data_IF_019007072683
#
_entry.id   IF_019007072683
#
_cell.length_a   1.000
_cell.length_b   1.000
_cell.length_c   1.000
_cell.angle_alpha   90.00
_cell.angle_beta   90.00
_cell.angle_gamma   90.00
#
_symmetry.space_group_name_H-M   'P 1'
#
loop_
_entity.id
_entity.type
_entity.pdbx_description
1 polymer ?
#
# COMPACT_ATOMS: atom_id res chain seq x y z
N UNK A 1 -3.90 14.53 -14.92
CA UNK A 1 -3.05 14.69 -14.08
C UNK A 1 -3.14 13.54 -12.61
N UNK A 2 -1.98 13.18 -12.76
CA UNK A 2 -1.34 11.86 -11.79
C UNK A 2 -1.93 12.54 -10.25
N UNK A 3 -2.40 11.88 -9.79
CA UNK A 3 -2.92 12.31 -7.83
C UNK A 3 -1.19 12.08 -6.89
N UNK A 4 -0.91 13.29 -6.48
CA UNK A 4 0.61 12.52 -5.67
C UNK A 4 0.61 12.77 -4.44
N UNK A 5 1.46 12.42 -3.84
CA UNK A 5 1.55 12.06 -2.49
C UNK A 5 1.42 13.35 -1.77
N UNK A 6 2.22 14.97 -2.15
CA UNK A 6 2.26 16.55 -1.83
C UNK A 6 0.37 16.69 -2.19
N UNK A 7 -0.17 15.99 -2.90
CA UNK A 7 -1.60 16.93 -2.60
C UNK A 7 -2.55 15.89 -2.01
N UNK A 8 -1.86 14.69 -1.09
CA UNK A 8 -2.59 14.01 -0.49
C UNK A 8 -2.74 14.67 0.87
N UNK A 9 -1.19 15.15 1.66
CA UNK A 9 -0.40 15.84 2.44
C UNK A 9 -1.59 17.00 2.65
N UNK A 10 -1.26 17.65 1.36
CA UNK A 10 -2.23 19.13 1.38
C UNK A 10 -3.67 18.67 1.99
N UNK A 11 -4.31 17.97 1.47
CA UNK A 11 -5.59 17.19 1.91
C UNK A 11 -5.55 17.24 3.20
N UNK A 12 -5.06 16.32 3.79
CA UNK A 12 -4.90 15.77 4.80
C UNK A 12 -4.69 16.63 6.39
N UNK A 13 -3.99 18.09 5.93
CA UNK A 13 -4.01 18.90 6.76
C UNK A 13 -4.78 20.01 6.79
N UNK A 14 -5.54 20.17 5.65
CA UNK A 14 -7.20 20.77 5.19
C UNK A 14 -8.29 20.33 6.10
N UNK A 15 -8.15 18.64 6.32
CA UNK A 15 -9.09 18.29 6.72
C UNK A 15 -8.92 18.81 8.24
N UNK A 16 -7.26 17.71 8.97
CA UNK A 16 -7.27 18.15 10.36
C UNK A 16 -7.48 18.95 10.59
N UNK A 17 -7.57 20.28 10.60
CA UNK A 17 -7.44 21.56 10.92
C UNK A 17 -9.17 21.73 11.10
N UNK A 18 -9.87 21.57 9.70
CA UNK A 18 -11.28 21.42 9.80
C UNK A 18 -12.05 20.76 10.99
N UNK A 19 -11.44 19.55 11.13
CA UNK A 19 -11.89 18.61 12.18
C UNK A 19 -11.68 19.41 13.36
N UNK A 20 -10.28 19.89 13.65
CA UNK A 20 -9.36 19.93 15.57
C UNK A 20 -10.36 21.21 15.55
N UNK A 21 -11.03 22.22 14.06
CA UNK A 21 -11.60 23.46 14.78
C UNK A 21 -13.25 22.89 14.99
N UNK A 22 -13.85 21.93 14.56
CA UNK A 22 -14.99 21.75 14.64
C UNK A 22 -15.01 20.81 16.20
N UNK A 23 -13.77 19.85 16.64
CA UNK A 23 -14.19 19.55 17.99
C UNK A 23 -13.66 20.76 19.13
N UNK A 24 -13.34 21.68 18.45
CA UNK A 24 -13.16 22.89 19.76
C UNK A 24 -14.68 23.80 19.55
N UNK A 25 -15.80 23.11 18.87
CA UNK A 25 -17.28 23.94 18.80
C UNK A 25 -17.78 23.09 19.87
N UNK A 26 -18.61 24.03 20.77
CA UNK A 26 -19.55 23.43 21.42
C UNK A 26 -21.20 22.82 21.02
N UNK A 27 -21.29 22.92 19.83
CA UNK A 27 -22.36 22.51 19.14
C UNK A 27 -22.45 22.13 17.29
N UNK A 28 -21.26 20.78 17.01
CA UNK A 28 -21.02 21.13 15.61
C UNK A 28 -22.25 20.84 15.01
N UNK A 29 -22.22 20.87 13.70
CA UNK A 29 -23.98 21.18 12.84
C UNK A 29 -23.39 19.92 12.49
N UNK A 30 -24.61 19.09 12.21
CA UNK A 30 -24.81 17.75 11.49
C UNK A 30 -24.12 17.20 10.31
N UNK A 31 -24.76 18.57 9.60
CA UNK A 31 -23.82 18.31 7.98
C UNK A 31 -22.72 19.06 8.08
N UNK A 32 -21.47 19.46 9.07
CA UNK A 32 -20.56 19.54 9.12
C UNK A 32 -19.49 18.67 9.52
N UNK A 33 -20.35 17.51 10.63
CA UNK A 33 -19.60 16.54 10.88
C UNK A 33 -19.97 15.33 9.57
N UNK A 34 -21.44 15.39 8.70
CA UNK A 34 -21.27 14.17 8.03
C UNK A 34 -19.98 15.04 6.57
N UNK A 35 -19.71 16.07 6.22
CA UNK A 35 -18.72 16.79 5.19
C UNK A 35 -17.13 16.07 5.62
N UNK A 36 -17.15 15.91 7.00
CA UNK A 36 -16.00 15.64 7.02
C UNK A 36 -15.59 14.37 7.66
N UNK A 37 -16.46 13.26 7.84
CA UNK A 37 -16.92 12.10 7.49
C UNK A 37 -16.52 11.83 6.27
N UNK A 38 -17.30 11.79 5.03
CA UNK A 38 -16.95 12.06 3.47
C UNK A 38 -15.55 12.25 2.97
N UNK A 39 -15.11 13.31 3.85
CA UNK A 39 -13.82 13.81 3.37
C UNK A 39 -12.82 12.94 3.47
N UNK A 40 -12.91 12.47 4.96
CA UNK A 40 -12.01 11.21 5.27
C UNK A 40 -12.21 10.34 4.94
N UNK A 41 -12.98 9.96 4.60
CA UNK A 41 -13.16 8.46 3.71
C UNK A 41 -13.11 8.60 2.38
N UNK A 42 -12.75 9.78 1.63
CA UNK A 42 -12.04 10.02 0.20
C UNK A 42 -11.13 10.36 0.40
N UNK A 43 -10.30 10.54 1.95
CA UNK A 43 -8.67 10.65 1.54
C UNK A 43 -8.61 9.46 2.28
N UNK A 44 -8.88 8.38 2.40
CA UNK A 44 -8.68 6.87 2.34
C UNK A 44 -8.59 5.98 1.64
N UNK A 45 -9.78 6.42 0.14
CA UNK A 45 -9.31 5.64 -0.65
C UNK A 45 -8.51 6.09 -1.33
N UNK A 46 -8.01 7.05 -1.63
CA UNK A 46 -6.67 8.33 -2.04
C UNK A 46 -5.72 7.55 -1.19
N UNK A 47 -5.27 7.42 -0.18
CA UNK A 47 -4.32 6.35 0.53
C UNK A 47 -3.75 5.20 -0.60
N UNK A 48 -5.31 4.19 -0.67
CA UNK A 48 -5.24 2.80 -0.65
C UNK A 48 -4.56 3.02 -2.50
N UNK A 49 -4.69 3.81 -3.17
CA UNK A 49 -4.34 4.21 -4.79
C UNK A 49 -3.23 4.39 -4.94
N UNK A 50 -2.55 5.08 -3.65
CA UNK A 50 -0.87 5.42 -3.54
C UNK A 50 -0.21 4.35 -3.04
N UNK A 51 -0.73 3.60 -2.08
CA UNK A 51 -0.04 2.23 -1.94
C UNK A 51 -0.33 1.62 -2.60
N UNK A 52 -1.39 1.08 -3.57
CA UNK A 52 -1.59 0.22 -4.36
C UNK A 52 -0.58 0.92 -5.81
N UNK A 53 -0.20 2.21 -6.30
CA UNK A 53 0.41 2.21 -7.23
C UNK A 53 1.94 2.82 -6.51
N UNK A 54 2.35 2.22 -5.80
CA UNK A 54 3.74 2.56 -4.65
C UNK A 54 5.11 2.51 -5.91
N UNK A 55 4.81 1.32 -6.78
CA UNK A 55 6.00 1.28 -7.69
C UNK A 55 6.53 2.24 -8.74
N UNK A 56 5.26 2.58 -8.92
CA UNK A 56 4.45 3.48 -10.01
C UNK A 56 4.76 4.81 -9.48
N UNK A 57 4.57 5.22 -8.56
CA UNK A 57 4.90 6.79 -7.61
C UNK A 57 6.34 7.03 -7.01
N UNK A 58 7.16 5.78 -6.84
CA UNK A 58 8.17 6.04 -6.20
C UNK A 58 8.51 6.48 -4.77
N UNK A 59 6.84 5.90 -4.28
CA UNK A 59 7.43 6.28 -2.39
C UNK A 59 7.86 5.41 -2.12
N UNK A 60 8.72 6.29 -0.55
CA UNK A 60 9.52 5.08 0.13
C UNK A 60 8.48 5.09 1.28
N UNK A 61 8.92 3.66 1.54
CA UNK A 61 7.90 2.84 2.90
C UNK A 61 7.90 3.66 4.14
N UNK A 62 8.59 4.24 4.45
CA UNK A 62 8.96 5.23 5.56
C UNK A 62 7.64 6.44 4.79
N UNK A 63 7.28 6.58 4.35
CA UNK A 63 6.34 7.86 3.89
C UNK A 63 4.91 6.93 3.89
N UNK A 64 4.96 6.04 3.64
CA UNK A 64 3.32 4.84 3.55
C UNK A 64 3.23 4.70 5.16
N UNK A 65 4.40 4.70 5.84
CA UNK A 65 3.88 4.52 7.19
C UNK A 65 3.22 5.45 8.24
N UNK A 66 3.89 6.52 7.40
CA UNK A 66 3.43 7.80 8.14
C UNK A 66 2.22 8.45 7.85
N UNK A 67 1.62 8.43 6.13
CA UNK A 67 0.63 8.46 6.02
C UNK A 67 -0.54 7.44 6.21
N UNK A 68 -0.22 5.93 7.06
CA UNK A 68 -1.38 5.05 7.47
C UNK A 68 -1.21 5.62 9.07
N UNK A 69 -0.49 6.52 9.93
CA UNK A 69 -0.35 6.58 10.83
C UNK A 69 -1.43 8.10 10.82
N UNK A 70 -0.94 8.84 10.22
CA UNK A 70 -1.86 10.41 10.10
C UNK A 70 -3.18 10.20 10.08
N UNK A 71 -3.44 9.18 8.68
CA UNK A 71 -5.10 8.60 8.64
C UNK A 71 -6.07 8.10 10.12
N UNK A 72 -4.93 7.14 10.54
CA UNK A 72 -5.47 6.63 11.78
C UNK A 72 -5.73 7.45 13.01
N UNK A 73 -5.08 8.18 13.20
CA UNK A 73 -4.99 9.67 13.82
C UNK A 73 -6.48 10.32 13.33
N UNK A 74 -6.42 10.88 12.07
CA UNK A 74 -7.94 11.64 11.79
C UNK A 74 -8.94 10.93 11.92
N UNK A 75 -8.73 9.96 11.52
CA UNK A 75 -9.94 8.47 12.13
C UNK A 75 -10.56 8.74 13.46
N UNK A 76 -9.67 8.94 14.23
CA UNK A 76 -9.63 8.45 15.82
C UNK A 76 -10.26 9.81 16.23
N UNK A 77 -10.10 11.32 15.84
CA UNK A 77 -10.46 12.36 15.39
C UNK A 77 -11.83 12.71 15.40
N UNK A 78 -11.89 12.56 14.07
CA UNK A 78 -13.54 12.12 13.40
C UNK A 78 -14.67 11.32 14.27
N UNK A 79 -14.24 9.85 14.87
CA UNK A 79 -14.80 9.21 15.56
C UNK A 79 -15.53 10.24 16.77
N UNK A 80 -14.63 10.66 17.37
CA UNK A 80 -14.80 11.30 18.75
C UNK A 80 -15.35 12.65 18.82
N UNK A 81 -15.91 13.37 17.25
CA UNK A 81 -16.67 14.24 16.28
C UNK A 81 -18.12 13.36 16.70
N UNK A 82 -18.14 12.74 15.98
CA UNK A 82 -19.08 11.60 15.23
C UNK A 82 -19.97 11.22 16.65
N UNK A 83 -19.20 10.83 17.90
CA UNK A 83 -19.68 10.57 19.13
C UNK A 83 -20.04 11.43 20.35
N UNK A 84 -19.65 12.64 19.63
CA UNK A 84 -20.11 14.31 20.71
C UNK A 84 -21.49 14.47 19.86
N UNK A 85 -21.51 14.46 18.70
CA UNK A 85 -22.92 14.80 18.14
C UNK A 85 -23.69 13.94 18.30
N UNK A 86 -23.60 12.53 18.22
CA UNK A 86 -24.56 11.63 18.69
C UNK A 86 -24.98 11.50 20.22
N UNK A 87 -24.46 12.60 21.01
CA UNK A 87 -24.92 12.26 22.66
C UNK A 87 -26.63 12.82 22.29
N UNK A 88 -27.33 12.13 22.96
CA UNK A 88 -28.86 12.26 22.44
C UNK A 88 -29.42 13.81 23.34
N UNK A 89 -29.95 14.52 23.19
CA UNK A 89 -30.49 15.61 24.10
C UNK A 89 -30.64 14.91 25.59
N UNK A 90 -29.81 14.85 26.44
CA UNK A 90 -31.00 14.48 27.95
C UNK A 90 -31.71 14.61 28.70
N UNK A 91 -32.84 15.26 28.20
CA UNK A 91 -34.10 15.65 28.90
C UNK A 91 -33.96 15.50 30.68
N UNK A 92 -33.45 16.46 31.11
CA UNK A 92 -33.63 16.99 32.50
C UNK A 92 -35.16 17.92 32.35
N UNK A 93 -35.82 16.76 32.22
CA UNK A 93 -37.27 16.81 32.71
C UNK A 93 -37.59 17.44 33.74
N UNK A 94 -37.28 19.12 33.92
CA UNK A 94 -37.81 19.52 35.12
C UNK A 94 -39.12 20.75 34.11
N UNK A 95 -40.58 20.09 35.03
CA UNK A 95 -41.76 20.42 34.65
C UNK A 95 -41.87 21.81 34.46
N UNK A 96 -42.26 22.73 33.44
CA UNK A 96 -43.20 23.93 33.63
C UNK A 96 -44.19 24.01 31.67
N UNK A 97 -45.20 24.28 32.28
CA UNK A 97 -45.92 24.52 30.59
C UNK A 97 -46.05 25.48 30.18
N UNK A 98 -46.61 25.27 28.75
CA UNK A 98 -47.19 25.78 27.40
C UNK A 98 -46.21 26.72 26.81
N UNK A 99 -45.42 26.23 26.08
CA UNK A 99 -45.20 26.42 24.34
C UNK A 99 -45.35 25.65 23.33
N UNK A 100 -45.82 26.13 21.95
CA UNK A 100 -46.26 25.49 20.89
C UNK A 100 -44.91 24.83 20.35
N UNK A 101 -43.43 25.44 20.96
CA UNK A 101 -42.34 24.44 20.71
C UNK A 101 -42.14 22.63 20.75
N UNK A 102 -42.95 22.30 21.93
CA UNK A 102 -43.08 21.18 21.54
C UNK A 102 -43.47 19.64 20.49
N UNK A 103 -44.55 20.39 19.87
CA UNK A 103 -44.70 19.37 18.68
C UNK A 103 -43.66 19.89 17.93
N UNK A 104 -43.16 20.73 17.48
CA UNK A 104 -42.09 21.16 16.27
C UNK A 104 -40.93 20.52 16.79
N UNK A 105 -40.74 19.92 18.51
CA UNK A 105 -39.47 19.30 18.79
C UNK A 105 -39.69 17.98 18.79
N UNK A 106 -41.06 17.31 18.38
CA UNK A 106 -41.24 15.78 18.47
C UNK A 106 -41.37 15.10 17.52
N UNK A 107 -41.65 16.35 16.16
CA UNK A 107 -41.27 15.93 14.76
C UNK A 107 -40.32 16.47 14.59
N UNK A 108 -39.11 17.19 14.76
CA UNK A 108 -37.73 17.04 14.68
C UNK A 108 -36.71 15.69 15.24
N UNK A 109 -37.29 15.35 16.53
CA UNK A 109 -36.98 14.26 17.04
C UNK A 109 -36.85 13.11 16.55
N UNK A 110 -38.27 12.88 15.83
CA UNK A 110 -38.70 11.88 15.21
C UNK A 110 -38.13 11.19 13.56
N UNK A 111 -38.00 12.87 13.61
CA UNK A 111 -37.21 12.72 12.12
C UNK A 111 -35.70 12.55 12.06
N UNK A 112 -35.01 12.74 12.88
CA UNK A 112 -33.57 12.63 13.52
C UNK A 112 -33.14 11.41 13.77
N UNK A 113 -34.13 10.38 14.35
CA UNK A 113 -34.49 9.31 14.39
C UNK A 113 -34.00 8.41 13.58
N UNK A 114 -35.24 8.86 12.65
CA UNK A 114 -35.58 7.76 11.60
C UNK A 114 -34.28 8.37 10.33
N UNK A 115 -33.64 9.10 10.13
CA UNK A 115 -32.14 9.46 9.34
C UNK A 115 -31.18 8.58 10.22
N UNK A 116 -30.67 8.49 11.89
CA UNK A 116 -30.26 7.66 12.25
C UNK A 116 -30.28 6.25 12.07
N UNK A 117 -31.55 5.45 11.64
CA UNK A 117 -31.70 4.30 11.47
C UNK A 117 -31.34 3.75 9.64
N UNK A 118 -31.37 5.00 9.12
CA UNK A 118 -31.41 4.49 7.71
C UNK A 118 -29.38 4.90 7.27
N UNK A 119 -29.36 5.74 8.59
CA UNK A 119 -27.02 5.68 8.67
C UNK A 119 -27.03 4.05 9.36
N UNK A 120 -27.60 3.96 10.47
CA UNK A 120 -26.80 2.72 10.87
C UNK A 120 -27.25 1.10 9.80
N UNK A 121 -28.13 1.27 8.78
CA UNK A 121 -28.03 0.11 7.41
C UNK A 121 -26.74 0.51 6.73
N UNK A 122 -26.75 1.72 6.59
CA UNK A 122 -25.52 2.05 5.68
C UNK A 122 -24.15 1.93 6.17
N UNK A 123 -24.13 2.38 7.42
CA UNK A 123 -22.85 1.89 8.04
C UNK A 123 -22.98 0.09 8.15
N UNK A 124 -23.78 -0.59 8.83
CA UNK A 124 -23.47 -1.65 8.61
C UNK A 124 -23.05 -2.41 7.01
N UNK A 125 -23.86 -2.01 6.24
CA UNK A 125 -23.35 -2.14 4.64
C UNK A 125 -21.97 -1.92 4.66
N UNK A 126 -21.51 -1.07 5.15
CA UNK A 126 -20.25 -0.31 4.38
C UNK A 126 -19.31 -1.04 5.31
N UNK A 127 -19.25 -1.50 6.40
CA UNK A 127 -18.76 -2.45 7.32
C UNK A 127 -18.50 -3.61 6.22
N UNK A 128 -19.66 -4.27 6.54
CA UNK A 128 -19.69 -5.83 5.40
C UNK A 128 -18.56 -5.59 4.32
N UNK A 129 -18.81 -4.45 3.42
CA UNK A 129 -17.94 -4.10 2.07
C UNK A 129 -16.22 -4.26 2.80
N UNK A 130 -16.18 -3.92 3.37
CA UNK A 130 -15.06 -3.70 4.39
C UNK A 130 -14.27 -4.40 4.70
N UNK A 131 -15.21 -5.03 5.48
CA UNK A 131 -14.72 -7.03 5.91
C UNK A 131 -14.55 -7.74 5.38
N UNK A 132 -15.31 -7.71 3.96
CA UNK A 132 -14.96 -8.46 2.72
C UNK A 132 -13.46 -7.98 1.98
N UNK A 133 -13.40 -6.71 1.56
CA UNK A 133 -12.04 -6.30 1.42
C UNK A 133 -10.86 -6.63 2.33
N UNK A 134 -11.12 -6.26 3.55
CA UNK A 134 -10.22 -6.47 4.03
C UNK A 134 -9.68 -8.62 4.15
N UNK A 135 -10.91 -9.18 4.42
CA UNK A 135 -10.42 -10.62 3.86
C UNK A 135 -9.91 -10.91 2.02
N UNK A 136 -10.19 -10.25 1.37
CA UNK A 136 -9.41 -10.72 0.22
C UNK A 136 -8.42 -10.14 0.18
N UNK A 137 -7.49 -8.44 1.08
CA UNK A 137 -6.35 -8.27 1.00
C UNK A 137 -5.73 -9.46 1.70
N UNK A 138 -6.08 -9.94 2.78
CA UNK A 138 -5.43 -10.65 3.72
C UNK A 138 -4.98 -12.01 2.92
N UNK A 139 -6.30 -12.39 1.81
CA UNK A 139 -5.74 -13.72 1.17
C UNK A 139 -4.45 -13.51 -0.14
N UNK A 140 -4.53 -12.09 -0.49
CA UNK A 140 -3.77 -11.39 -1.67
C UNK A 140 -2.55 -11.06 -1.02
N UNK A 141 -2.28 -11.37 0.51
CA UNK A 141 -0.93 -10.59 1.29
C UNK A 141 -0.44 -12.21 1.40
N UNK A 142 -1.24 -13.41 1.22
CA UNK A 142 -0.70 -14.53 1.72
C UNK A 142 -0.15 -15.48 0.56
N UNK A 143 -1.17 -14.89 -0.38
CA UNK A 143 -0.60 -15.00 -1.61
C UNK A 143 0.82 -14.18 -2.01
N UNK A 144 1.21 -13.17 -2.13
CA UNK A 144 2.35 -12.58 -1.98
C UNK A 144 3.61 -13.22 -1.33
N UNK A 145 3.30 -13.95 -0.48
CA UNK A 145 4.19 -14.36 0.65
C UNK A 145 4.33 -15.73 -0.13
N UNK A 146 3.47 -16.39 -0.87
CA UNK A 146 3.91 -17.56 -1.72
C UNK A 146 4.59 -17.09 -2.68
N UNK A 147 4.55 -16.39 -3.52
CA UNK A 147 5.16 -15.66 -4.33
C UNK A 147 6.37 -15.04 -4.29
N UNK A 148 6.57 -14.37 -2.80
CA UNK A 148 8.27 -14.12 -2.50
C UNK A 148 8.70 -15.04 -2.57
N UNK A 149 8.54 -16.46 -1.83
CA UNK A 149 9.34 -17.90 -1.24
C UNK A 149 9.07 -18.78 -2.55
N UNK A 150 8.79 -18.90 -3.95
CA UNK A 150 8.75 -19.04 -5.08
C UNK A 150 10.36 -18.26 -5.77
N UNK A 151 10.21 -17.06 -6.05
CA UNK A 151 10.74 -16.13 -6.53
C UNK A 151 12.26 -16.35 -5.47
N UNK A 152 12.35 -16.51 -3.97
CA UNK A 152 13.69 -16.71 -3.71
C UNK A 152 14.25 -18.00 -4.15
N UNK A 153 13.66 -19.34 -3.96
CA UNK A 153 14.43 -20.57 -4.19
C UNK A 153 14.44 -20.46 -6.26
N UNK A 154 13.75 -19.43 -7.41
CA UNK A 154 14.42 -19.45 -8.75
C UNK A 154 15.52 -18.54 -8.35
N UNK A 155 15.39 -17.90 -7.75
CA UNK A 155 17.12 -17.21 -7.23
C UNK A 155 18.07 -17.81 -6.98
N UNK A 156 17.88 -18.86 -5.66
CA UNK A 156 18.73 -19.38 -5.07
C UNK A 156 19.12 -20.45 -6.33
N UNK A 157 18.23 -21.03 -7.06
CA UNK A 157 18.39 -21.80 -8.59
C UNK A 157 18.98 -21.40 -9.47
N UNK A 158 19.10 -19.76 -9.96
CA UNK A 158 19.14 -19.57 -10.74
C UNK A 158 21.19 -19.05 -10.34
N UNK A 159 21.20 -19.06 -8.99
CA UNK A 159 22.69 -18.21 -8.24
C UNK A 159 23.30 -19.72 -8.59
N UNK A 160 22.61 -20.94 -8.09
CA UNK A 160 23.62 -22.08 -8.16
C UNK A 160 23.68 -22.34 -10.07
N UNK A 161 23.19 -22.14 -10.72
CA UNK A 161 23.39 -22.05 -11.98
C UNK A 161 24.22 -21.57 -12.63
N UNK A 162 24.58 -20.21 -11.96
CA UNK A 162 25.71 -19.66 -12.58
C UNK A 162 26.88 -19.82 -11.67
N UNK A 163 27.03 -20.16 -10.68
CA UNK A 163 27.99 -20.63 -9.87
C UNK A 163 28.50 -21.94 -10.66
N UNK A 164 27.66 -22.47 -11.35
CA UNK A 164 27.60 -24.17 -11.87
C UNK A 164 28.53 -23.88 -13.44
N UNK A 165 28.10 -22.63 -14.06
CA UNK A 165 28.49 -22.26 -15.59
C UNK A 165 29.89 -21.54 -15.02
N UNK A 166 30.16 -20.50 -14.09
CA UNK A 166 31.27 -20.13 -13.75
C UNK A 166 32.75 -21.19 -13.74
N UNK A 167 32.15 -22.07 -12.36
CA UNK A 167 33.04 -23.67 -12.72
C UNK A 167 33.14 -23.87 -13.58
N UNK A 168 32.23 -24.12 -14.89
CA UNK A 168 32.64 -24.71 -16.13
C UNK A 168 33.27 -23.99 -16.64
N UNK A 169 32.74 -22.57 -17.28
CA UNK A 169 34.22 -21.58 -17.74
C UNK A 169 35.41 -21.55 -17.48
N UNK A 170 35.92 -21.36 -15.88
CA UNK A 170 36.90 -21.47 -15.39
C UNK A 170 37.83 -22.75 -15.73
N UNK A 171 36.47 -24.04 -15.65
CA UNK A 171 37.79 -25.56 -16.31
C UNK A 171 37.83 -24.97 -17.87
N UNK A 172 37.02 -24.86 -19.00
CA UNK A 172 37.44 -24.59 -20.29
C UNK A 172 38.25 -23.47 -20.69
N UNK A 173 38.37 -22.30 -19.74
CA UNK A 173 39.79 -21.68 -19.73
C UNK A 173 41.14 -22.16 -19.43
N UNK A 174 41.01 -23.12 -18.45
CA UNK A 174 42.37 -24.36 -18.35
C UNK A 174 42.74 -24.52 -19.44
N UNK A 175 41.75 -25.32 -19.82
CA UNK A 175 41.77 -26.73 -20.88
C UNK A 175 42.09 -25.61 -22.43
N UNK A 176 41.56 -24.81 -22.45
CA UNK A 176 41.91 -23.70 -23.93
C UNK A 176 43.12 -23.37 -23.80
N UNK A 177 43.93 -23.01 -22.72
CA UNK A 177 45.72 -23.13 -22.42
C UNK A 177 46.58 -23.99 -23.01
N UNK A 178 46.10 -24.86 -22.03
CA UNK A 178 46.82 -26.42 -22.69
C UNK A 178 46.77 -26.71 -24.21
N UNK A 179 45.56 -26.48 -24.69
CA UNK A 179 45.00 -27.16 -26.23
C UNK A 179 45.67 -26.33 -26.77
N UNK A 180 45.87 -24.87 -26.89
CA UNK A 180 46.70 -24.09 -27.60
C UNK A 180 48.27 -24.15 -27.25
N UNK A 181 48.63 -24.40 -26.66
CA UNK A 181 50.39 -25.33 -26.19
C UNK A 181 50.61 -26.36 -27.01
N UNK A 182 49.43 -27.58 -26.98
CA UNK A 182 49.61 -28.49 -27.81
C UNK A 182 49.99 -28.47 -29.00
N UNK A 183 48.96 -27.72 -29.56
CA UNK A 183 48.65 -27.32 -30.63
C UNK A 183 49.83 -26.41 -31.44
N UNK A 184 50.55 -25.73 -30.88
CA UNK A 184 51.91 -25.20 -31.18
C UNK A 184 52.96 -25.84 -31.73
N UNK A 185 53.11 -27.00 -30.58
CA UNK A 185 54.47 -27.73 -30.27
C UNK A 185 54.34 -28.96 -31.64
N UNK A 186 52.86 -29.24 -31.69
CA UNK A 186 52.52 -30.39 -33.15
C UNK A 186 52.84 -29.37 -33.98
N UNK A 187 52.69 -27.96 -34.62
CA UNK A 187 52.94 -27.42 -35.80
C UNK A 187 54.15 -27.47 -35.73
N UNK A 188 54.95 -27.14 -34.88
CA UNK A 188 56.72 -27.19 -34.81
C UNK A 188 57.76 -28.41 -35.01
N UNK A 189 56.78 -29.27 -34.98
CA UNK A 189 57.21 -30.98 -35.09
C UNK A 189 57.35 -31.06 -36.46
N UNK A 190 55.79 -30.78 -36.71
CA UNK A 190 55.58 -30.81 -38.53
C UNK A 190 56.71 -30.00 -39.19
N UNK A 191 56.72 -29.11 -39.19
CA UNK A 191 57.80 -28.00 -39.53
C UNK A 191 59.24 -28.53 -39.41
N UNK A 192 59.74 -29.20 -38.39
CA UNK A 192 60.66 -29.61 -38.00
C UNK A 192 60.99 -31.27 -38.46
N UNK A 193 60.42 -31.72 -38.89
CA UNK A 193 59.88 -32.94 -40.11
C UNK A 193 60.60 -32.68 -41.72
N UNK A 194 59.78 -31.46 -41.93
CA UNK A 194 59.62 -31.09 -43.32
C UNK A 194 60.98 -30.43 -43.61
N UNK A 195 61.44 -29.38 -42.73
CA UNK A 195 62.85 -28.95 -42.67
C UNK A 195 63.75 -30.32 -42.76
N UNK A 196 63.54 -31.02 -42.00
CA UNK A 196 64.45 -32.71 -42.10
C UNK A 196 64.81 -33.58 -43.43
N UNK A 197 63.59 -33.52 -43.87
CA UNK A 197 63.19 -33.72 -45.32
C UNK A 197 63.51 -32.89 -46.34
N UNK A 198 63.33 -31.94 -46.32
CA UNK A 198 64.34 -31.08 -47.08
C UNK A 198 65.70 -30.84 -47.05
N UNK A 199 66.31 -30.83 -46.18
CA UNK A 199 67.59 -31.01 -45.66
C UNK A 199 68.38 -32.01 -46.19
N UNK A 200 67.15 -33.33 -46.04
CA UNK A 200 68.35 -34.74 -46.50
C UNK A 200 68.01 -35.09 -48.04
N UNK A 201 67.32 -34.14 -48.39
CA UNK A 201 66.91 -34.25 -50.04
C UNK A 201 67.80 -33.28 -51.07
N UNK A 202 68.92 -32.84 -50.14
CA UNK A 202 69.61 -31.58 -51.40
C UNK A 202 71.39 -32.21 -50.34
#
# INVERSE_FOLDING_TARGET
MAFTVDDWKADYELLLNTVTSLVDTPSPSPSQVQNTLRATERLRLRLDEVIKGRQEFGVEESELRKMDGDMRELEGKVNDLSRSNQSPPTVNTIQTPEDPTLQAYQQTAQTVMSVQDDMLDQLGSGVTRLHNQAMLINEESTLHVNLLHEMDEDVESATMGLRQEAKHAERIREQSSVCKLYMIIAGETVLLVFLVIMGFSH
#
